data_IF_975860174581
#
_entry.id   IF_975860174581
#
_cell.length_a   1.000
_cell.length_b   1.000
_cell.length_c   1.000
_cell.angle_alpha   90.00
_cell.angle_beta   90.00
_cell.angle_gamma   90.00
#
_symmetry.space_group_name_H-M   'P 1'
#
loop_
_entity.id
_entity.type
_entity.pdbx_description
1 polymer ?
#
# COMPACT_ATOMS: atom_id res chain seq x y z
N UNK A 1 -8.13 -7.21 14.24
CA UNK A 1 -7.74 -5.43 14.60
C UNK A 1 -5.93 -5.02 14.09
N UNK A 2 -5.35 -6.11 13.59
CA UNK A 2 -4.02 -5.77 13.93
C UNK A 2 -3.63 -5.04 12.19
N UNK A 3 -4.17 -5.22 11.44
CA UNK A 3 -3.15 -4.49 9.71
C UNK A 3 -3.01 -3.26 10.14
N UNK A 4 -4.29 -2.52 10.47
CA UNK A 4 -4.18 -0.78 10.62
C UNK A 4 -3.05 -0.10 12.18
N UNK A 5 -3.45 -1.07 12.95
CA UNK A 5 -1.78 -0.69 13.91
C UNK A 5 -0.49 -1.02 13.18
N UNK A 6 -0.30 -2.61 12.73
CA UNK A 6 1.03 -2.88 11.37
C UNK A 6 1.45 -1.58 10.43
N UNK A 7 0.07 -1.12 10.15
CA UNK A 7 0.29 -0.17 8.91
C UNK A 7 0.51 1.06 9.89
N UNK A 8 0.30 1.51 10.17
CA UNK A 8 0.24 2.66 10.94
C UNK A 8 2.09 2.58 11.74
N UNK A 9 2.48 1.55 12.50
CA UNK A 9 3.68 1.33 12.60
C UNK A 9 5.09 1.43 11.77
N UNK A 10 4.91 0.98 10.19
CA UNK A 10 5.53 1.35 9.57
C UNK A 10 5.82 2.87 9.18
N UNK A 11 5.04 3.65 9.03
CA UNK A 11 4.50 4.77 8.89
C UNK A 11 5.38 5.78 9.74
N UNK A 12 4.68 5.31 11.31
CA UNK A 12 5.78 5.59 12.62
C UNK A 12 7.23 5.63 12.55
N UNK A 13 7.53 4.68 11.91
CA UNK A 13 8.87 4.19 11.73
C UNK A 13 9.72 5.15 10.81
N UNK A 14 8.97 5.24 9.48
CA UNK A 14 9.35 6.00 7.94
C UNK A 14 9.59 7.65 9.03
N UNK A 15 8.50 8.37 9.01
CA UNK A 15 8.81 9.35 10.17
C UNK A 15 9.68 9.79 11.28
N UNK A 16 9.69 8.80 12.13
CA UNK A 16 11.15 8.68 12.87
C UNK A 16 12.58 8.70 12.28
N UNK A 17 12.87 8.04 11.62
CA UNK A 17 13.59 7.80 10.13
C UNK A 17 14.38 9.13 10.06
N UNK A 18 13.26 10.04 9.24
CA UNK A 18 12.83 11.34 8.17
C UNK A 18 13.61 12.22 9.00
N UNK A 19 13.12 12.40 10.30
CA UNK A 19 13.51 13.09 11.06
C UNK A 19 14.84 13.18 12.09
N UNK A 20 15.02 12.34 12.07
CA UNK A 20 16.37 12.11 12.55
C UNK A 20 17.35 11.86 11.25
N UNK A 21 16.91 12.28 9.99
CA UNK A 21 17.79 12.50 8.68
C UNK A 21 18.78 10.82 8.58
N UNK A 22 18.20 9.68 8.94
CA UNK A 22 18.53 8.42 8.83
C UNK A 22 17.87 7.88 7.85
N UNK A 23 17.08 8.36 7.23
CA UNK A 23 15.99 7.23 6.34
C UNK A 23 16.85 7.50 4.73
N UNK A 24 17.18 6.02 4.71
CA UNK A 24 17.51 5.74 3.64
C UNK A 24 16.48 5.06 2.35
N UNK A 25 16.45 4.85 1.25
CA UNK A 25 15.76 4.34 0.04
C UNK A 25 15.45 3.28 0.33
N UNK A 26 16.39 1.82 1.10
CA UNK A 26 16.12 0.69 0.76
C UNK A 26 15.62 0.48 1.89
N UNK A 27 15.37 1.39 3.72
CA UNK A 27 14.30 1.23 4.60
C UNK A 27 13.49 1.71 4.32
N UNK A 28 12.76 2.64 3.55
CA UNK A 28 11.77 3.04 2.89
C UNK A 28 11.41 2.45 1.81
N UNK A 29 11.77 1.27 1.06
CA UNK A 29 11.28 0.15 0.04
C UNK A 29 10.14 -0.93 0.86
N UNK A 30 11.53 -0.94 1.90
CA UNK A 30 10.88 -2.05 2.83
C UNK A 30 9.71 -2.03 3.78
N UNK A 31 9.64 -0.33 4.33
CA UNK A 31 9.16 0.19 4.94
C UNK A 31 7.21 0.35 4.45
N UNK A 32 7.93 0.64 3.42
CA UNK A 32 6.80 0.75 2.32
C UNK A 32 5.69 -0.38 1.70
N UNK A 33 6.34 -1.66 1.41
CA UNK A 33 5.79 -2.92 1.13
C UNK A 33 4.93 -3.36 2.60
N UNK A 34 5.70 -3.31 3.83
CA UNK A 34 5.06 -3.66 5.25
C UNK A 34 3.80 -3.18 4.77
N UNK A 35 3.83 -1.66 4.65
CA UNK A 35 2.71 -0.75 4.97
C UNK A 35 1.61 -1.37 3.69
N UNK A 36 2.16 -1.49 2.89
CA UNK A 36 0.89 -2.33 1.85
C UNK A 36 0.30 -3.13 2.07
N UNK A 37 0.79 -4.19 2.13
CA UNK A 37 1.03 -5.60 2.82
C UNK A 37 -0.37 -5.43 3.84
N UNK A 38 -0.15 -4.66 5.01
CA UNK A 38 -0.73 -4.37 6.17
C UNK A 38 -2.22 -3.71 5.83
N UNK A 39 -2.36 -2.64 5.07
CA UNK A 39 -3.26 -2.08 3.88
C UNK A 39 -4.42 -3.27 2.83
N UNK A 40 -3.50 -3.95 2.43
CA UNK A 40 -4.13 -5.43 2.20
C UNK A 40 -4.54 -6.24 2.56
N UNK A 41 -4.19 -6.28 4.00
CA UNK A 41 -4.35 -7.07 4.78
C UNK A 41 -3.40 -8.82 4.45
N UNK A 42 -2.69 -8.45 3.87
CA UNK A 42 -1.48 -9.77 3.37
C UNK A 42 -0.35 -9.88 4.38
N UNK A 43 0.15 -11.18 4.69
CA UNK A 43 1.04 -11.39 5.40
C UNK A 43 2.22 -11.44 4.23
N UNK A 44 3.61 -11.30 4.72
CA UNK A 44 4.36 -11.63 4.02
C UNK A 44 5.14 -12.27 2.97
N UNK A 45 4.60 -14.18 3.39
CA UNK A 45 4.33 -15.21 2.74
C UNK A 45 3.50 -15.03 2.20
N UNK A 46 2.41 -14.15 1.69
CA UNK A 46 1.36 -14.22 1.37
C UNK A 46 1.59 -12.92 -0.27
N UNK A 47 2.70 -12.60 0.21
CA UNK A 47 2.74 -11.55 -1.16
C UNK A 47 3.92 -12.41 -2.68
N UNK A 48 3.00 -12.35 -3.31
CA UNK A 48 3.49 -12.77 -4.63
C UNK A 48 4.52 -12.23 -5.25
N UNK A 49 4.74 -10.64 -5.03
CA UNK A 49 5.63 -9.86 -5.56
C UNK A 49 6.04 -8.24 -4.58
N UNK A 50 6.33 -7.55 -5.30
CA UNK A 50 6.37 -6.30 -4.66
C UNK A 50 5.49 -5.65 -6.33
N UNK A 51 4.71 -5.92 -6.90
CA UNK A 51 3.87 -5.68 -7.92
C UNK A 51 2.76 -5.13 -7.58
N UNK A 52 2.00 -3.85 -7.45
CA UNK A 52 0.84 -3.50 -6.71
C UNK A 52 -0.43 -3.91 -7.31
N UNK A 53 -0.70 -3.92 -8.27
CA UNK A 53 -1.88 -4.82 -9.28
C UNK A 53 -1.62 -6.27 -8.48
N UNK A 54 -0.46 -7.10 -8.91
CA UNK A 54 -0.48 -8.80 -7.72
C UNK A 54 -0.94 -8.51 -6.55
N UNK A 55 -0.58 -7.36 -5.74
CA UNK A 55 -0.58 -7.40 -4.07
C UNK A 55 -2.19 -7.39 -3.85
N UNK A 56 -2.60 -6.21 -5.14
CA UNK A 56 -4.31 -6.01 -4.83
C UNK A 56 -4.85 -7.06 -5.09
N UNK A 57 -4.64 -8.18 -6.00
CA UNK A 57 -5.10 -9.37 -7.07
C UNK A 57 -5.25 -10.21 -5.44
N UNK A 58 -4.55 -10.60 -5.32
CA UNK A 58 -4.04 -11.46 -3.87
C UNK A 58 -4.92 -11.38 -2.48
N UNK A 59 -4.81 -9.99 -2.80
CA UNK A 59 -5.68 -9.13 -1.16
C UNK A 59 -7.60 -9.57 -1.65
N UNK A 60 -7.48 -8.82 -3.17
CA UNK A 60 -9.06 -9.32 -3.51
C UNK A 60 -9.41 -10.95 -3.25
N UNK A 61 -8.86 -11.67 -3.60
CA UNK A 61 -8.62 -13.38 -3.67
C UNK A 61 -9.00 -13.86 -2.26
N UNK A 62 -7.89 -13.10 -1.17
CA UNK A 62 -7.73 -13.58 -0.05
C UNK A 62 -9.21 -13.06 0.97
N UNK A 63 -9.44 -12.05 0.31
CA UNK A 63 -11.20 -11.40 0.98
C UNK A 63 -12.41 -12.53 0.55
N UNK A 64 -12.47 -12.29 -1.24
CA UNK A 64 -13.43 -13.38 -1.63
C UNK A 64 -13.58 -14.96 -0.79
N UNK A 65 -12.03 -15.37 -0.79
CA UNK A 65 -11.78 -16.66 -0.45
C UNK A 65 -12.52 -16.86 1.24
N UNK A 66 -12.40 -15.66 2.02
CA UNK A 66 -12.60 -15.41 3.60
C UNK A 66 -14.49 -15.27 3.38
N UNK A 67 -15.07 -14.21 2.51
CA UNK A 67 -16.38 -14.17 2.39
C UNK A 67 -16.74 -15.63 1.47
N UNK A 68 -16.41 -16.50 0.48
CA UNK A 68 -16.95 -17.84 0.57
C UNK A 68 -17.21 -18.69 1.36
N UNK A 69 -16.28 -19.00 2.80
CA UNK A 69 -17.13 -19.24 3.84
C UNK A 69 -17.47 -18.84 4.58
N UNK A 70 -17.95 -17.65 4.40
CA UNK A 70 -19.57 -16.71 4.87
C UNK A 70 -20.77 -17.07 3.42
N UNK A 71 -20.73 -17.11 2.65
CA UNK A 71 -21.46 -16.67 1.15
C UNK A 71 -21.56 -18.20 0.58
N UNK A 72 -22.02 -19.27 1.52
CA UNK A 72 -22.57 -20.40 0.83
C UNK A 72 -23.73 -20.40 0.28
N UNK A 73 -24.53 -18.77 0.34
CA UNK A 73 -26.20 -18.86 0.11
C UNK A 73 -26.51 -17.63 -1.00
N UNK A 74 -25.40 -17.05 -1.67
CA UNK A 74 -25.59 -16.15 -2.60
C UNK A 74 -24.32 -16.09 -4.05
N UNK A 75 -25.05 -16.15 -4.86
CA UNK A 75 -24.38 -16.17 -6.15
C UNK A 75 -24.19 -14.78 -6.56
N UNK A 76 -23.31 -14.24 -6.90
CA UNK A 76 -22.74 -13.39 -7.75
C UNK A 76 -21.65 -13.31 -8.63
N UNK A 77 -21.20 -13.05 -9.80
CA UNK A 77 -20.67 -13.16 -10.87
C UNK A 77 -19.15 -12.21 -10.73
N UNK A 78 -18.14 -13.09 -10.91
CA UNK A 78 -17.13 -12.53 -10.24
C UNK A 78 -15.98 -11.55 -11.07
N UNK A 79 -16.61 -11.00 -12.51
CA UNK A 79 -15.15 -11.26 -13.48
C UNK A 79 -15.51 -9.94 -13.85
N UNK A 80 -16.06 -8.67 -13.40
CA UNK A 80 -15.79 -7.24 -13.95
C UNK A 80 -16.00 -6.55 -12.64
N UNK A 81 -16.25 -6.78 -11.37
CA UNK A 81 -15.70 -6.21 -10.60
C UNK A 81 -14.65 -6.29 -9.80
N UNK A 82 -13.43 -7.22 -10.38
CA UNK A 82 -12.07 -7.33 -9.90
C UNK A 82 -11.71 -6.31 -10.06
N UNK A 83 -11.01 -5.80 -11.77
CA UNK A 83 -10.45 -5.21 -12.39
C UNK A 83 -10.79 -3.39 -11.43
N UNK A 84 -11.93 -3.39 -11.77
CA UNK A 84 -12.39 -1.75 -10.99
C UNK A 84 -11.73 -1.94 -9.61
N UNK A 85 -11.59 -2.67 -8.76
CA UNK A 85 -11.81 -3.30 -7.25
C UNK A 85 -9.40 -2.94 -7.47
N UNK A 86 -9.12 -3.05 -8.58
CA UNK A 86 -8.26 -3.04 -8.06
C UNK A 86 -7.13 -1.76 -8.02
N UNK A 87 -7.76 -1.35 -8.96
CA UNK A 87 -7.70 0.54 -9.53
C UNK A 87 -8.22 1.14 -8.19
N UNK A 88 -9.35 0.92 -7.70
CA UNK A 88 -9.96 1.86 -6.56
C UNK A 88 -8.73 1.58 -5.68
N UNK A 89 -7.94 0.13 -5.27
CA UNK A 89 -7.31 0.02 -4.24
C UNK A 89 -6.12 0.61 -4.50
N UNK A 90 -5.43 1.09 -5.42
CA UNK A 90 -4.48 1.53 -5.48
C UNK A 90 -4.58 2.82 -5.30
N UNK A 91 -5.58 3.72 -5.89
CA UNK A 91 -5.84 5.21 -5.30
C UNK A 91 -6.04 4.98 -3.89
N UNK A 92 -7.08 4.32 -3.38
CA UNK A 92 -7.28 4.60 -2.09
C UNK A 92 -5.52 4.51 -1.02
N UNK A 93 -4.53 3.57 -1.40
CA UNK A 93 -3.15 2.97 -1.26
C UNK A 93 -2.56 4.81 -0.78
N UNK A 94 -2.81 5.24 -2.18
CA UNK A 94 -1.82 6.55 -2.81
C UNK A 94 -2.55 7.49 -1.83
N UNK A 95 -3.53 7.85 -1.60
CA UNK A 95 -3.83 9.08 -0.62
C UNK A 95 -4.10 8.48 0.61
N UNK A 96 -4.00 7.31 1.53
CA UNK A 96 -3.87 7.42 2.42
C UNK A 96 -2.29 7.55 2.99
N UNK A 97 -1.33 6.91 1.74
CA UNK A 97 0.23 7.60 1.78
C UNK A 97 0.25 8.41 2.17
N UNK A 98 -0.23 9.31 1.05
CA UNK A 98 0.02 11.10 1.33
C UNK A 98 -0.48 11.66 2.21
N UNK A 99 -1.80 11.00 2.81
CA UNK A 99 -1.92 11.78 4.24
C UNK A 99 -1.76 11.49 5.46
N UNK A 100 -1.04 10.45 5.29
CA UNK A 100 0.13 9.61 6.69
C UNK A 100 1.22 9.83 6.45
N UNK A 101 1.97 10.34 5.53
CA UNK A 101 3.29 10.88 5.94
C UNK A 101 3.47 12.42 5.24
N UNK A 102 2.22 13.25 5.26
CA UNK A 102 1.96 14.14 5.18
C UNK A 102 2.81 14.98 3.54
N UNK A 103 2.79 14.09 2.84
CA UNK A 103 3.89 14.06 1.20
C UNK A 103 2.77 14.76 0.05
N UNK A 104 2.74 15.70 -0.99
CA UNK A 104 1.93 15.51 -1.93
C UNK A 104 2.67 14.72 -2.88
N UNK A 105 2.03 13.56 -3.65
CA UNK A 105 2.46 12.77 -4.89
C UNK A 105 1.62 13.28 -5.60
N UNK A 106 2.73 13.80 -7.12
CA UNK A 106 1.91 13.42 -7.97
C UNK A 106 1.34 11.97 -8.54
N UNK A 107 -0.20 12.71 -9.13
CA UNK A 107 -1.38 11.76 -8.84
C UNK A 107 -1.21 10.82 -9.79
N UNK A 108 -0.53 11.79 -10.66
CA UNK A 108 -0.52 10.86 -12.31
C UNK A 108 1.06 10.16 -11.73
N UNK A 109 1.40 10.25 -11.68
CA UNK A 109 3.48 9.80 -11.01
C UNK A 109 2.98 8.66 -10.32
N UNK A 110 2.16 8.58 -8.93
CA UNK A 110 1.97 8.16 -8.54
C UNK A 110 0.65 6.42 -8.90
N UNK A 111 0.03 7.12 -9.62
CA UNK A 111 -0.97 6.01 -10.05
C UNK A 111 -0.18 5.54 -11.56
N UNK A 112 0.76 5.89 -12.25
CA UNK A 112 1.71 4.88 -12.81
C UNK A 112 2.35 3.89 -12.36
N UNK A 113 2.99 4.32 -10.76
CA UNK A 113 4.04 3.07 -10.41
C UNK A 113 3.06 1.48 -10.19
N UNK A 114 4.38 0.70 -10.46
CA UNK A 114 3.74 -0.40 -10.99
C UNK A 114 4.02 -1.43 -9.58
N UNK A 115 4.99 -0.68 -9.27
CA UNK A 115 5.73 -1.62 -7.86
C UNK A 115 5.66 -0.78 -6.08
N UNK A 116 5.79 -1.79 -5.48
CA UNK A 116 5.69 -0.72 -3.97
C UNK A 116 7.35 0.18 -3.91
N UNK A 117 8.00 -0.38 -4.90
CA UNK A 117 9.39 0.41 -4.65
C UNK A 117 9.52 1.75 -5.54
N UNK A 118 9.17 1.64 -6.88
CA UNK A 118 8.44 3.01 -7.10
C UNK A 118 7.94 3.88 -6.67
N UNK A 119 6.83 3.75 -5.42
CA UNK A 119 6.23 4.16 -4.80
C UNK A 119 7.30 4.34 -4.09
N UNK A 120 7.96 4.22 -3.03
CA UNK A 120 8.18 4.88 -2.26
C UNK A 120 10.17 5.06 -2.86
N UNK A 121 10.53 5.03 -4.09
CA UNK A 121 11.28 5.95 -4.62
C UNK A 121 10.85 7.61 -5.15
N UNK A 122 9.26 7.40 -5.12
CA UNK A 122 8.69 8.82 -5.56
C UNK A 122 8.73 9.55 -3.94
N UNK A 123 8.20 9.12 -2.74
CA UNK A 123 8.27 9.21 -1.84
C UNK A 123 9.26 9.75 -0.99
N UNK A 124 10.75 8.73 -1.46
CA UNK A 124 11.79 9.31 -0.63
C UNK A 124 12.60 10.64 -1.84
N UNK A 125 11.56 11.05 -3.19
CA UNK A 125 12.32 12.18 -3.51
C UNK A 125 11.67 13.35 -2.79
N UNK A 126 10.33 12.50 -2.52
CA UNK A 126 9.03 13.81 -1.81
C UNK A 126 9.90 14.62 -0.94
N UNK A 127 10.16 13.48 -0.11
CA UNK A 127 10.60 13.65 1.30
C UNK A 127 11.86 14.72 1.36
N UNK A 128 12.97 14.15 0.15
CA UNK A 128 14.12 14.99 0.33
C UNK A 128 14.22 16.52 -0.32
N UNK A 129 12.93 16.58 -1.00
CA UNK A 129 12.78 18.01 -1.63
C UNK A 129 12.34 18.58 -1.09
N UNK A 130 12.28 18.63 0.42
CA UNK A 130 11.91 19.48 1.67
C UNK A 130 10.32 20.40 1.78
N UNK A 131 9.60 20.10 0.57
CA UNK A 131 8.08 19.91 1.45
C UNK A 131 7.43 18.88 2.65
N UNK A 132 7.80 18.78 3.28
CA UNK A 132 7.84 17.80 4.71
C UNK A 132 6.58 18.72 5.65
N UNK A 133 5.56 19.18 5.68
CA UNK A 133 4.69 19.63 6.49
C UNK A 133 4.24 18.58 7.38
N UNK A 134 5.44 18.72 8.54
CA UNK A 134 5.48 17.53 9.96
C UNK A 134 5.26 18.31 10.67
#
# INVERSE_FOLDING_TARGET
>A
MDSKKAAARQISSVRASAVAGTLDADELRERLLLYVLAKFGLAADEAPSRNLEALAEASLAKALAANRTHVAEEGRSPTCDGVRSVDMKQALLIMALQRELGVALDGMRAGLAETTDELADLVFATLGDGEVQL
#
